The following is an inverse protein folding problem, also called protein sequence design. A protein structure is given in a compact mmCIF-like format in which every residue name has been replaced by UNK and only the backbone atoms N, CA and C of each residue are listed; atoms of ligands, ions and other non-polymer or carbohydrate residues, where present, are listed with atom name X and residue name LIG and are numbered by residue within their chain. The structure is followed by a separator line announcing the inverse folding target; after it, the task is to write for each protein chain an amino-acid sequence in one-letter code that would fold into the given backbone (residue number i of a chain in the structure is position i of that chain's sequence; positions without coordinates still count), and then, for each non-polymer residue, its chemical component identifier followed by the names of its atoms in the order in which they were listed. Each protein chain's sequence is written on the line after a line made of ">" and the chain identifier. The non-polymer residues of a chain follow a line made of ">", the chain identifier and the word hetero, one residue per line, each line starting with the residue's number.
data_IF_889451035940
#
_entry.id   IF_889451035940
#
_cell.length_a   1.000
_cell.length_b   1.000
_cell.length_c   1.000
_cell.angle_alpha   90.00
_cell.angle_beta   90.00
_cell.angle_gamma   90.00
#
_symmetry.space_group_name_H-M   'P 1'
#
loop_
_entity.id
_entity.type
_entity.pdbx_description
1 polymer ?
#
# COMPACT_ATOMS: atom_id res chain seq x y z
N UNK A 1 -40.83 28.98 7.98
CA UNK A 1 -40.63 30.02 8.73
C UNK A 1 -39.96 29.32 10.09
N UNK A 2 -38.84 29.07 10.49
CA UNK A 2 -37.96 29.27 11.55
C UNK A 2 -36.53 29.20 11.21
N UNK A 3 -36.53 30.15 12.42
CA UNK A 3 -34.80 30.87 12.67
C UNK A 3 -33.81 29.71 13.12
N UNK A 4 -32.87 29.86 12.24
CA UNK A 4 -31.63 29.70 13.10
C UNK A 4 -30.40 30.45 13.24
N UNK A 5 -30.69 30.65 14.98
CA UNK A 5 -29.52 31.90 15.35
C UNK A 5 -28.07 31.18 14.99
N UNK A 6 -27.15 32.64 14.58
CA UNK A 6 -25.69 32.28 14.33
C UNK A 6 -25.54 32.54 15.71
N UNK A 7 -24.49 31.37 16.44
CA UNK A 7 -23.63 31.71 17.97
C UNK A 7 -21.97 31.65 17.00
N UNK A 8 -21.36 32.43 17.03
CA UNK A 8 -20.11 32.55 17.23
C UNK A 8 -19.10 32.06 17.68
N UNK A 9 -18.61 31.25 18.19
CA UNK A 9 -17.54 30.87 18.44
C UNK A 9 -16.45 31.32 18.52
N UNK A 10 -16.12 31.71 19.49
CA UNK A 10 -14.69 32.63 19.26
C UNK A 10 -13.24 31.95 19.94
N UNK A 11 -12.47 31.71 19.34
CA UNK A 11 -11.27 30.99 19.27
C UNK A 11 -10.64 31.65 19.92
N UNK A 12 -9.79 30.73 20.98
CA UNK A 12 -8.91 31.33 22.38
C UNK A 12 -7.35 30.56 21.37
N UNK A 13 -6.41 31.44 21.33
CA UNK A 13 -4.87 31.49 20.33
C UNK A 13 -4.43 30.54 21.63
N UNK A 14 -3.42 30.01 20.99
CA UNK A 14 -2.71 28.70 21.80
C UNK A 14 -1.61 29.50 21.65
N UNK A 15 -0.65 29.18 23.56
CA UNK A 15 0.36 29.40 23.83
C UNK A 15 1.84 29.39 23.20
N UNK A 16 2.69 30.26 22.36
CA UNK A 16 3.65 29.95 22.08
C UNK A 16 4.90 29.27 22.89
N UNK A 17 5.82 28.39 22.50
CA UNK A 17 6.43 28.08 24.06
C UNK A 17 7.76 29.03 23.61
N UNK A 18 8.20 28.92 24.90
CA UNK A 18 9.77 30.23 24.92
C UNK A 18 10.73 29.21 25.07
N UNK A 19 11.77 30.71 24.03
CA UNK A 19 13.52 30.09 23.72
C UNK A 19 13.79 30.05 25.10
N UNK A 20 13.96 28.41 25.41
CA UNK A 20 15.08 28.15 26.58
C UNK A 20 16.75 27.69 26.13
N UNK A 21 17.27 28.46 25.99
CA UNK A 21 18.67 27.89 25.44
C UNK A 21 19.51 26.97 26.60
N UNK A 22 19.94 26.06 25.47
CA UNK A 22 20.36 24.50 26.47
C UNK A 22 22.04 24.31 26.04
N UNK A 23 22.67 24.60 27.14
CA UNK A 23 23.75 24.69 26.77
C UNK A 23 24.30 23.10 26.72
N UNK A 24 25.44 22.67 25.94
CA UNK A 24 26.13 21.36 25.77
C UNK A 24 26.83 20.52 26.87
N UNK A 25 26.83 19.73 27.08
CA UNK A 25 28.13 18.83 28.04
C UNK A 25 28.98 18.13 27.03
N UNK A 26 30.17 18.40 27.67
CA UNK A 26 31.53 17.79 26.75
C UNK A 26 31.71 16.33 26.58
N UNK A 27 32.08 15.61 25.78
CA UNK A 27 32.31 14.13 25.85
C UNK A 27 33.39 13.46 27.17
N UNK A 28 33.81 12.27 27.19
CA UNK A 28 34.52 12.12 27.02
C UNK A 28 34.70 10.76 26.35
N UNK A 29 35.39 10.52 25.28
CA UNK A 29 36.45 9.24 24.60
C UNK A 29 36.51 7.86 25.50
N UNK A 30 36.17 6.95 24.53
CA UNK A 30 36.25 5.64 25.40
C UNK A 30 36.62 4.84 24.21
N UNK A 31 37.40 4.32 23.40
CA UNK A 31 37.58 2.90 22.53
C UNK A 31 36.88 1.93 22.84
N UNK A 32 36.29 1.28 22.21
CA UNK A 32 36.45 -0.44 22.44
C UNK A 32 36.13 -0.88 20.89
N UNK A 33 37.11 -1.76 20.78
CA UNK A 33 37.43 -2.72 19.99
C UNK A 33 36.46 -3.70 19.43
N UNK A 34 35.80 -3.78 17.91
CA UNK A 34 35.33 -4.79 17.74
C UNK A 34 35.86 -6.37 17.08
N UNK A 35 35.77 -7.12 17.40
CA UNK A 35 35.89 -8.13 17.23
C UNK A 35 35.76 -8.49 16.21
N UNK A 36 36.26 -8.98 15.20
CA UNK A 36 35.93 -9.83 13.91
C UNK A 36 34.86 -11.30 13.93
N UNK A 37 34.08 -11.37 13.52
CA UNK A 37 33.31 -12.84 13.30
C UNK A 37 32.95 -13.02 11.87
N UNK A 38 33.67 -13.85 11.63
CA UNK A 38 33.34 -14.55 10.25
C UNK A 38 32.07 -15.00 10.25
N UNK A 39 31.21 -14.42 9.33
CA UNK A 39 30.07 -14.96 8.92
C UNK A 39 30.62 -15.82 7.39
N UNK A 40 30.45 -17.71 7.60
CA UNK A 40 29.80 -18.37 6.61
C UNK A 40 29.16 -17.64 5.64
N UNK A 41 28.90 -17.70 4.07
CA UNK A 41 28.03 -17.63 3.49
C UNK A 41 27.31 -18.55 3.00
N UNK A 42 26.23 -18.71 3.32
CA UNK A 42 24.87 -19.07 2.77
C UNK A 42 24.49 -18.57 1.47
N UNK A 43 24.77 -18.78 0.12
CA UNK A 43 24.12 -18.64 -0.96
C UNK A 43 22.86 -18.97 -1.63
N UNK A 44 22.20 -17.72 -1.20
CA UNK A 44 20.77 -18.27 -1.60
C UNK A 44 21.10 -17.65 -3.24
N UNK A 45 20.83 -19.08 -4.20
CA UNK A 45 20.15 -18.77 -5.29
C UNK A 45 18.79 -18.23 -5.86
N UNK A 46 19.17 -17.40 -6.30
CA UNK A 46 17.81 -16.20 -7.06
C UNK A 46 18.09 -16.24 -8.38
N UNK A 47 17.56 -17.32 -9.19
CA UNK A 47 17.46 -17.39 -10.43
C UNK A 47 16.30 -17.76 -10.74
N UNK A 48 15.52 -16.43 -11.31
CA UNK A 48 14.63 -16.07 -12.32
C UNK A 48 14.23 -14.18 -12.02
N UNK A 49 15.44 -13.76 -12.69
CA UNK A 49 14.84 -12.09 -13.24
C UNK A 49 15.86 -12.06 -14.38
N UNK A 50 15.27 -12.10 -15.47
CA UNK A 50 15.34 -11.45 -17.19
C UNK A 50 17.27 -10.51 -16.67
N UNK A 51 17.69 -10.84 -17.55
CA UNK A 51 19.39 -10.22 -18.02
C UNK A 51 18.88 -8.64 -18.58
N UNK A 52 18.77 -8.09 -17.27
CA UNK A 52 18.46 -6.85 -18.06
C UNK A 52 20.02 -5.64 -17.31
N UNK A 53 20.47 -5.42 -18.52
CA UNK A 53 21.58 -4.65 -18.44
C UNK A 53 22.56 -4.08 -17.11
N UNK A 54 24.09 -4.60 -17.05
CA UNK A 54 24.41 -4.00 -15.61
C UNK A 54 24.48 -2.52 -15.36
N UNK A 55 24.39 -1.59 -16.52
CA UNK A 55 24.18 -0.09 -15.93
C UNK A 55 23.28 -0.19 -15.12
N UNK A 56 22.35 -0.46 -14.61
CA UNK A 56 21.13 -0.19 -13.47
C UNK A 56 21.42 -0.80 -12.38
N UNK A 57 22.42 -1.97 -11.63
CA UNK A 57 22.91 -2.01 -10.52
C UNK A 57 23.58 -1.37 -9.90
N UNK A 58 24.41 0.03 -10.39
CA UNK A 58 24.64 0.85 -9.63
C UNK A 58 24.01 2.80 -9.40
N UNK A 59 22.59 2.40 -10.08
CA UNK A 59 21.67 3.31 -9.93
C UNK A 59 21.75 3.63 -8.39
N UNK A 60 21.54 4.53 -7.43
CA UNK A 60 21.13 4.69 -6.18
C UNK A 60 19.30 4.61 -6.20
N UNK A 61 18.95 3.86 -5.42
CA UNK A 61 17.27 3.91 -5.41
C UNK A 61 16.51 4.50 -5.62
N UNK A 62 16.70 6.27 -4.85
CA UNK A 62 15.98 7.51 -4.98
C UNK A 62 16.01 7.89 -6.60
N UNK A 63 17.28 7.68 -7.19
CA UNK A 63 16.97 7.61 -9.14
C UNK A 63 16.58 6.97 -9.72
N UNK A 64 16.28 5.31 -8.96
CA UNK A 64 15.00 4.75 -10.14
C UNK A 64 14.00 5.44 -9.64
N UNK A 65 13.49 5.68 -8.97
CA UNK A 65 12.33 5.90 -8.23
C UNK A 65 12.18 7.54 -8.99
N UNK A 66 12.77 8.47 -9.32
CA UNK A 66 12.76 9.50 -10.31
C UNK A 66 12.80 9.48 -11.51
N UNK A 67 13.46 8.06 -11.92
CA UNK A 67 13.82 7.73 -13.32
C UNK A 67 12.30 7.04 -14.18
N UNK A 68 11.83 6.12 -13.07
CA UNK A 68 9.91 5.22 -12.89
C UNK A 68 9.44 7.09 -12.84
N UNK A 69 9.16 7.40 -12.35
CA UNK A 69 8.30 8.61 -12.62
C UNK A 69 8.09 9.65 -13.89
N UNK A 70 9.44 10.02 -14.18
CA UNK A 70 9.98 10.55 -15.49
C UNK A 70 8.74 9.50 -16.47
N UNK A 71 9.19 8.64 -16.72
CA UNK A 71 8.36 7.69 -17.78
C UNK A 71 6.66 7.49 -17.69
N UNK A 72 6.30 7.43 -15.88
CA UNK A 72 5.01 8.09 -15.98
C UNK A 72 4.44 8.45 -16.58
N UNK A 73 4.96 9.96 -15.93
CA UNK A 73 4.05 11.32 -16.41
C UNK A 73 4.34 11.36 -17.65
N UNK A 74 5.47 11.29 -18.66
CA UNK A 74 5.94 10.98 -19.53
C UNK A 74 4.33 10.36 -20.72
N UNK A 75 4.26 8.69 -19.97
CA UNK A 75 3.38 8.04 -20.59
C UNK A 75 1.85 8.42 -20.52
N UNK A 76 1.35 9.08 -19.64
CA UNK A 76 -0.09 9.66 -18.97
C UNK A 76 -0.37 10.85 -19.03
N UNK A 77 0.73 11.56 -19.08
CA UNK A 77 -0.04 13.19 -18.65
C UNK A 77 0.70 13.78 -20.19
N UNK A 78 1.62 13.41 -21.36
CA UNK A 78 1.99 13.28 -22.39
C UNK A 78 2.65 14.20 -22.28
N UNK A 79 3.21 14.91 -21.04
CA UNK A 79 4.31 16.28 -20.74
C UNK A 79 4.58 16.02 -19.81
N UNK A 80 6.47 16.46 -19.38
CA UNK A 80 7.11 16.44 -18.26
C UNK A 80 7.90 17.69 -18.15
N UNK A 81 7.70 18.06 -17.40
CA UNK A 81 8.58 19.18 -16.26
C UNK A 81 9.25 18.87 -15.27
N UNK A 82 10.30 19.94 -15.36
CA UNK A 82 10.94 19.89 -13.90
C UNK A 82 10.29 20.14 -12.97
N UNK A 83 8.91 20.88 -12.82
CA UNK A 83 8.38 21.24 -11.36
C UNK A 83 7.67 20.04 -11.11
N UNK A 84 6.99 18.76 -12.11
CA UNK A 84 6.79 17.39 -11.85
C UNK A 84 7.14 16.52 -10.71
N UNK A 85 9.03 16.96 -10.87
CA UNK A 85 9.88 16.53 -10.04
C UNK A 85 10.47 17.29 -8.82
N UNK A 86 10.51 18.77 -8.92
CA UNK A 86 10.57 19.41 -7.59
C UNK A 86 9.53 19.41 -7.12
N UNK A 87 8.01 19.24 -7.12
CA UNK A 87 6.84 18.93 -6.19
C UNK A 87 6.71 17.59 -5.52
N UNK A 88 6.65 16.62 -6.32
CA UNK A 88 7.12 15.39 -5.69
C UNK A 88 8.01 14.91 -5.03
N UNK A 89 9.49 15.30 -5.64
CA UNK A 89 10.47 14.60 -4.35
C UNK A 89 10.97 15.77 -3.59
N UNK A 90 10.56 16.88 -3.79
CA UNK A 90 11.79 18.04 -2.96
C UNK A 90 12.59 18.33 -3.26
N UNK A 91 12.92 18.17 -4.68
CA UNK A 91 14.59 18.40 -5.10
C UNK A 91 14.42 19.85 -5.80
N UNK A 92 15.54 20.21 -6.09
CA UNK A 92 16.11 21.78 -7.04
C UNK A 92 15.63 21.42 -7.94
N UNK A 93 15.49 22.37 -8.78
CA UNK A 93 15.63 22.58 -9.97
C UNK A 93 16.60 21.73 -11.15
N UNK A 94 17.51 22.43 -10.27
CA UNK A 94 18.87 21.83 -11.52
C UNK A 94 19.12 20.12 -11.38
N UNK A 95 18.42 20.05 -9.99
CA UNK A 95 18.48 18.44 -9.56
C UNK A 95 17.68 17.52 -11.09
N UNK A 96 16.86 18.42 -10.82
CA UNK A 96 15.38 17.57 -11.68
C UNK A 96 16.04 18.11 -13.16
N UNK A 97 16.46 18.76 -13.07
CA UNK A 97 16.86 19.19 -14.46
C UNK A 97 18.14 18.07 -15.25
N UNK A 98 19.03 17.95 -14.58
CA UNK A 98 20.19 16.87 -14.25
C UNK A 98 19.38 15.77 -14.36
N UNK A 99 18.51 15.27 -13.58
CA UNK A 99 17.96 13.70 -13.43
C UNK A 99 17.35 13.68 -14.93
N UNK A 100 16.75 14.51 -15.51
CA UNK A 100 15.81 14.07 -16.88
C UNK A 100 17.08 14.29 -18.05
N UNK A 101 17.97 14.93 -17.69
CA UNK A 101 19.01 14.72 -18.87
C UNK A 101 20.29 12.99 -18.63
N UNK A 102 19.98 13.01 -17.16
CA UNK A 102 21.03 11.34 -17.36
C UNK A 102 19.44 10.75 -17.88
N UNK A 103 18.50 10.50 -17.61
CA UNK A 103 17.50 9.44 -17.90
C UNK A 103 17.86 9.75 -19.65
N UNK A 104 17.31 11.07 -19.93
CA UNK A 104 17.80 10.89 -21.47
C UNK A 104 18.79 10.06 -22.45
N UNK A 105 20.29 10.19 -21.62
CA UNK A 105 22.00 9.65 -22.12
C UNK A 105 21.85 8.77 -21.75
N UNK A 106 21.12 7.93 -20.30
CA UNK A 106 21.98 6.82 -19.71
C UNK A 106 20.90 5.88 -20.01
N UNK A 107 19.53 6.33 -19.52
CA UNK A 107 18.56 5.12 -19.33
C UNK A 107 17.66 4.30 -20.38
N UNK A 108 17.57 5.47 -21.20
CA UNK A 108 16.63 5.40 -22.23
C UNK A 108 16.76 6.96 -23.42
N UNK A 109 18.09 6.54 -24.23
CA UNK A 109 18.62 7.65 -25.38
C UNK A 109 17.03 7.71 -26.41
N UNK A 110 17.05 8.89 -26.42
CA UNK A 110 16.03 9.21 -27.70
C UNK A 110 14.61 8.77 -27.22
N UNK A 111 14.12 8.57 -26.12
CA UNK A 111 12.25 8.57 -25.20
C UNK A 111 11.75 9.62 -25.29
N UNK A 112 12.51 11.04 -24.90
CA UNK A 112 12.01 12.48 -24.77
C UNK A 112 12.70 13.25 -25.52
N UNK A 113 11.55 13.98 -26.56
CA UNK A 113 11.94 14.86 -27.31
C UNK A 113 11.48 16.42 -26.38
N UNK A 114 12.01 17.40 -26.19
CA UNK A 114 11.87 18.78 -25.93
C UNK A 114 11.07 19.37 -27.00
N UNK A 115 9.45 20.00 -26.56
CA UNK A 115 8.64 20.73 -27.10
C UNK A 115 8.67 22.16 -26.82
N UNK A 116 9.04 23.01 -27.51
CA UNK A 116 9.38 24.35 -27.12
C UNK A 116 7.78 25.20 -27.31
N UNK A 117 6.76 24.03 -27.71
CA UNK A 117 5.58 25.24 -27.62
C UNK A 117 4.66 24.45 -26.10
N UNK A 118 5.05 23.08 -25.67
CA UNK A 118 4.49 22.81 -24.75
C UNK A 118 5.30 23.13 -23.73
N UNK A 119 6.46 23.93 -24.19
CA UNK A 119 7.45 24.25 -22.84
C UNK A 119 7.63 22.74 -21.94
N UNK A 120 8.18 21.57 -22.24
CA UNK A 120 8.19 20.35 -22.10
C UNK A 120 8.88 19.69 -22.25
N UNK A 121 9.13 18.14 -21.55
CA UNK A 121 9.38 17.35 -22.69
C UNK A 121 8.28 16.58 -22.64
N UNK A 122 8.11 15.87 -23.88
CA UNK A 122 6.86 14.81 -24.42
C UNK A 122 7.39 13.52 -25.04
N UNK A 123 7.03 12.95 -24.72
CA UNK A 123 7.18 11.41 -25.82
C UNK A 123 7.57 11.21 -26.80
N UNK A 124 8.35 10.92 -27.46
CA UNK A 124 9.13 10.75 -28.81
C UNK A 124 8.25 9.21 -29.54
N UNK A 125 8.51 9.42 -30.82
CA UNK A 125 7.55 8.75 -31.35
C UNK A 125 7.95 6.59 -31.21
N UNK A 126 9.20 7.37 -30.23
CA UNK A 126 10.30 5.56 -30.37
C UNK A 126 10.13 5.45 -28.88
N UNK A 127 9.21 6.31 -28.11
CA UNK A 127 9.13 6.19 -26.53
C UNK A 127 8.99 4.55 -26.47
N UNK A 128 9.60 4.26 -25.69
CA UNK A 128 9.52 2.98 -24.94
C UNK A 128 9.77 2.62 -23.32
N UNK A 129 9.29 2.67 -22.27
CA UNK A 129 9.12 2.43 -21.11
C UNK A 129 9.98 1.49 -21.08
N UNK A 130 11.29 1.42 -19.60
CA UNK A 130 11.98 1.18 -19.20
C UNK A 130 12.17 0.52 -17.69
N UNK A 131 11.01 1.63 -17.13
CA UNK A 131 11.16 1.13 -15.62
C UNK A 131 9.96 1.32 -15.12
N UNK A 132 8.94 1.55 -15.47
CA UNK A 132 7.44 1.56 -15.41
C UNK A 132 6.90 0.34 -16.27
N UNK A 133 5.64 -0.09 -15.32
CA UNK A 133 5.23 -1.33 -16.53
C UNK A 133 4.35 -1.06 -17.23
N UNK A 134 3.66 0.03 -17.05
CA UNK A 134 2.75 1.10 -17.92
C UNK A 134 1.48 0.67 -17.83
N UNK A 135 1.33 0.60 -16.43
CA UNK A 135 0.05 -0.05 -16.05
C UNK A 135 -0.89 1.45 -15.61
N UNK A 136 -1.77 1.47 -15.54
CA UNK A 136 -2.55 2.90 -15.34
C UNK A 136 -2.94 3.41 -13.91
N UNK A 137 -3.04 2.07 -13.26
CA UNK A 137 -2.64 2.16 -11.35
C UNK A 137 -0.96 2.93 -11.23
N UNK A 138 -0.43 2.72 -11.85
CA UNK A 138 1.10 3.31 -11.32
C UNK A 138 1.18 4.57 -11.22
N UNK A 139 0.08 5.57 -12.24
CA UNK A 139 -0.05 6.86 -11.90
C UNK A 139 -0.92 7.32 -11.56
N UNK A 140 -2.34 6.39 -11.54
CA UNK A 140 -3.38 7.41 -10.23
C UNK A 140 -2.98 6.76 -9.13
N UNK A 141 -2.11 5.75 -8.51
CA UNK A 141 -2.01 5.92 -7.67
C UNK A 141 -1.03 6.95 -7.16
N UNK A 142 -0.08 7.43 -7.88
CA UNK A 142 1.08 9.07 -7.40
C UNK A 142 -0.17 9.75 -7.26
N UNK A 143 -1.15 10.03 -8.09
CA UNK A 143 -2.32 11.02 -7.98
C UNK A 143 -3.41 10.99 -6.67
N UNK A 144 -3.29 9.67 -6.26
CA UNK A 144 -4.15 9.34 -4.65
C UNK A 144 -2.96 9.50 -3.74
N UNK A 145 -1.61 9.50 -3.66
CA UNK A 145 -0.92 10.12 -2.83
C UNK A 145 -0.29 11.17 -2.44
N UNK A 146 -0.71 12.29 -3.63
CA UNK A 146 -0.26 13.31 -3.89
C UNK A 146 -1.37 14.49 -2.98
N UNK A 147 -3.27 13.31 -3.75
CA UNK A 147 -4.17 14.13 -2.69
C UNK A 147 -3.97 14.04 -0.88
N UNK A 148 -3.13 12.77 -0.43
CA UNK A 148 -3.09 13.09 1.15
C UNK A 148 -1.88 14.16 1.39
N UNK A 149 -1.13 14.07 0.46
CA UNK A 149 -0.15 15.61 0.79
C UNK A 149 -0.74 16.98 0.81
N UNK A 150 -1.70 16.99 -0.02
CA UNK A 150 -2.29 18.31 -0.01
C UNK A 150 -2.97 18.63 0.87
N UNK A 151 -4.04 17.28 1.69
CA UNK A 151 -4.87 17.05 3.08
C UNK A 151 -3.66 17.97 4.14
N UNK A 152 -2.14 17.79 3.89
CA UNK A 152 -1.31 18.10 4.94
C UNK A 152 -0.90 19.24 4.45
N UNK A 153 -0.69 20.03 3.25
CA UNK A 153 -0.17 20.85 3.21
C UNK A 153 -1.33 22.73 2.83
N UNK A 154 -2.55 21.74 2.54
CA UNK A 154 -3.22 22.81 2.27
C UNK A 154 -3.45 23.17 0.57
N UNK A 155 -2.48 22.34 -0.30
CA UNK A 155 -2.53 22.90 -1.72
C UNK A 155 -1.82 21.69 -2.34
N UNK A 156 -2.67 21.18 -3.78
CA UNK A 156 -2.71 20.21 -4.90
C UNK A 156 -0.91 21.10 -5.57
N UNK A 157 -0.13 20.19 -5.81
CA UNK A 157 0.89 20.74 -6.43
C UNK A 157 0.35 20.94 -7.68
N UNK A 158 0.46 22.60 -8.22
CA UNK A 158 0.24 22.98 -9.87
C UNK A 158 0.37 22.13 -11.05
N UNK A 159 1.63 21.39 -11.00
CA UNK A 159 1.89 20.56 -11.94
C UNK A 159 0.91 19.69 -12.50
N UNK A 160 -0.24 18.78 -11.60
CA UNK A 160 -1.16 18.24 -11.96
C UNK A 160 -2.36 18.28 -12.12
N UNK A 161 -3.22 17.35 -12.70
CA UNK A 161 -4.48 17.38 -12.89
C UNK A 161 -5.61 17.48 -11.40
N UNK A 162 -6.44 18.15 -11.25
CA UNK A 162 -7.56 18.62 -10.59
C UNK A 162 -7.70 16.72 -10.01
N UNK A 163 -7.61 16.54 -8.72
CA UNK A 163 -7.92 14.99 -8.56
C UNK A 163 -8.57 15.28 -7.21
N UNK A 164 -10.08 14.41 -6.53
CA UNK A 164 -10.79 14.62 -5.90
C UNK A 164 -10.62 12.69 -5.45
N UNK A 165 -10.35 12.30 -4.00
CA UNK A 165 -9.89 11.01 -3.63
C UNK A 165 -10.93 10.54 -2.35
N UNK A 166 -12.09 10.12 -2.77
CA UNK A 166 -13.10 9.64 -1.28
C UNK A 166 -12.21 8.72 -0.32
N UNK A 167 -11.85 9.61 0.49
CA UNK A 167 -11.40 9.20 1.42
C UNK A 167 -12.16 8.27 2.41
N UNK A 168 -11.83 6.55 2.88
CA UNK A 168 -12.22 6.63 4.23
C UNK A 168 -12.01 7.06 5.39
N UNK A 169 -13.06 7.12 6.83
CA UNK A 169 -12.04 7.43 7.68
C UNK A 169 -11.24 6.97 8.14
N UNK A 170 -10.58 7.71 8.50
CA UNK A 170 -8.75 6.87 9.61
C UNK A 170 -9.14 6.48 10.52
N UNK A 171 -9.40 5.19 10.80
CA UNK A 171 -8.93 4.29 12.25
C UNK A 171 -7.85 4.77 13.13
N UNK A 172 -7.65 5.61 14.10
CA UNK A 172 -6.35 5.86 14.61
C UNK A 172 -6.12 4.31 15.87
N UNK A 173 -4.80 4.20 15.34
CA UNK A 173 -3.86 3.25 16.25
C UNK A 173 -3.10 3.87 17.25
N UNK A 174 -2.92 4.11 18.27
CA UNK A 174 -1.83 4.58 19.03
C UNK A 174 -0.69 4.25 18.95
N UNK A 175 0.67 4.44 19.15
CA UNK A 175 1.71 4.16 18.59
C UNK A 175 2.43 2.95 19.96
N UNK A 176 1.64 3.34 21.15
CA UNK A 176 1.75 2.71 22.39
C UNK A 176 1.52 0.99 21.70
N UNK A 177 0.26 0.48 21.12
CA UNK A 177 -0.07 -0.20 20.72
C UNK A 177 0.55 -0.78 19.75
N UNK A 178 0.97 0.31 18.51
CA UNK A 178 1.47 -0.54 17.26
C UNK A 178 2.72 -1.28 17.45
N UNK A 179 3.54 -0.50 17.69
CA UNK A 179 5.08 -0.45 18.02
C UNK A 179 4.94 -1.98 18.53
N UNK A 180 4.78 -2.28 19.87
CA UNK A 180 4.78 -3.90 20.01
C UNK A 180 4.48 -4.97 19.20
N UNK A 181 3.15 -4.84 18.21
CA UNK A 181 2.91 -5.09 17.82
C UNK A 181 3.50 -5.81 16.51
N UNK A 182 4.19 -4.88 16.20
CA UNK A 182 4.94 -4.95 14.76
C UNK A 182 6.36 -5.29 15.34
N UNK A 183 7.01 -4.80 16.23
CA UNK A 183 8.15 -5.72 17.12
C UNK A 183 7.60 -7.22 16.85
N UNK A 184 6.86 -7.95 17.68
CA UNK A 184 6.17 -9.17 17.98
C UNK A 184 5.84 -9.92 16.47
N UNK A 185 5.58 -9.05 15.88
CA UNK A 185 5.15 -9.92 14.51
C UNK A 185 6.66 -10.26 13.68
N UNK A 186 7.89 -9.56 13.70
CA UNK A 186 9.18 -9.32 13.37
C UNK A 186 9.91 -10.22 13.86
N UNK A 187 10.02 -10.47 15.14
CA UNK A 187 10.71 -11.02 16.30
C UNK A 187 10.23 -12.53 16.55
N UNK A 188 8.61 -12.95 16.11
CA UNK A 188 7.91 -14.25 16.21
C UNK A 188 7.84 -14.23 18.07
N UNK A 189 7.53 -12.94 18.85
CA UNK A 189 7.04 -13.09 20.34
C UNK A 189 5.89 -12.93 20.55
N UNK A 190 5.38 -13.75 21.83
CA UNK A 190 4.26 -13.91 22.48
C UNK A 190 3.61 -12.59 22.89
N UNK A 191 2.78 -11.88 22.67
CA UNK A 191 2.59 -10.71 23.25
C UNK A 191 0.85 -11.01 24.13
N UNK A 192 1.02 -9.91 25.11
CA UNK A 192 -0.77 -10.41 25.97
C UNK A 192 -0.85 -9.20 25.59
N UNK A 193 -2.28 -9.15 25.08
CA UNK A 193 -3.04 -7.55 24.47
C UNK A 193 -4.48 -7.58 25.15
N UNK A 194 -5.04 -6.81 25.54
CA UNK A 194 -6.47 -6.80 24.96
C UNK A 194 -6.93 -6.50 24.41
N UNK A 195 -8.15 -6.90 23.96
CA UNK A 195 -9.00 -7.11 22.60
C UNK A 195 -10.20 -6.83 22.74
N UNK A 196 -11.10 -6.47 22.62
CA UNK A 196 -12.43 -6.03 21.87
C UNK A 196 -13.09 -6.35 21.12
N UNK A 197 -13.62 -7.85 20.98
CA UNK A 197 -14.57 -8.30 19.97
C UNK A 197 -15.69 -8.11 19.59
N UNK A 198 -16.18 -8.57 18.48
CA UNK A 198 -17.70 -7.46 18.78
C UNK A 198 -18.33 -9.07 18.86
N UNK A 199 -18.39 -10.24 18.96
CA UNK A 199 -19.48 -11.16 19.75
C UNK A 199 -19.04 -10.99 21.05
N UNK A 200 -18.05 -10.43 21.32
CA UNK A 200 -17.52 -10.23 23.26
C UNK A 200 -17.01 -8.81 22.96
N UNK A 201 -17.80 -7.91 23.89
CA UNK A 201 -17.96 -6.69 23.65
C UNK A 201 -16.90 -5.74 24.86
N UNK A 202 -16.78 -6.85 25.75
CA UNK A 202 -15.89 -6.68 26.89
C UNK A 202 -14.63 -6.97 26.78
N UNK A 203 -13.79 -6.18 27.25
CA UNK A 203 -12.10 -5.93 27.45
C UNK A 203 -11.95 -7.35 28.18
N UNK A 204 -10.90 -7.79 26.89
CA UNK A 204 -10.18 -9.40 27.27
C UNK A 204 -8.98 -9.65 27.17
N UNK A 205 -8.37 -9.94 28.14
CA UNK A 205 -6.82 -10.25 27.38
C UNK A 205 -6.58 -11.40 27.23
N UNK A 206 -5.81 -11.11 26.28
CA UNK A 206 -5.19 -12.31 25.46
C UNK A 206 -3.77 -12.68 24.92
N UNK A 207 -2.95 -13.76 25.06
CA UNK A 207 -1.89 -13.89 24.29
C UNK A 207 -1.48 -14.04 22.61
N UNK A 208 -1.16 -13.52 22.32
CA UNK A 208 -1.24 -13.95 20.97
C UNK A 208 0.46 -13.82 20.26
N UNK A 209 0.38 -14.69 19.16
CA UNK A 209 1.95 -14.59 18.44
C UNK A 209 1.77 -13.83 17.29
N UNK A 210 1.71 -12.77 16.92
CA UNK A 210 1.26 -12.21 15.12
C UNK A 210 2.25 -12.46 14.75
N UNK A 211 2.19 -12.36 12.99
CA UNK A 211 3.04 -12.82 12.06
C UNK A 211 2.85 -11.55 11.14
N UNK A 212 1.58 -11.45 10.41
CA UNK A 212 1.34 -10.42 9.61
C UNK A 212 0.30 -9.50 10.05
N UNK A 213 0.58 -8.37 8.82
CA UNK A 213 -0.02 -7.03 9.32
C UNK A 213 -1.17 -7.19 7.86
N UNK A 214 -2.18 -7.27 7.95
CA UNK A 214 -2.97 -7.22 6.45
C UNK A 214 -3.62 -5.92 6.37
N UNK A 215 -4.05 -5.22 5.17
CA UNK A 215 -4.32 -4.40 4.88
C UNK A 215 -6.05 -4.73 4.06
N UNK A 216 -7.14 -4.78 3.70
CA UNK A 216 -8.08 -5.20 3.51
C UNK A 216 -9.07 -4.08 2.30
N UNK A 217 -8.17 -3.35 2.69
CA UNK A 217 -9.00 -1.86 1.34
C UNK A 217 -9.53 -1.38 2.45
N UNK A 218 -10.38 -1.70 3.64
CA UNK A 218 -11.29 -0.83 4.45
C UNK A 218 -10.71 -0.69 5.71
N UNK A 219 -9.30 -1.69 6.36
CA UNK A 219 -9.16 -1.05 7.59
C UNK A 219 -7.65 -1.96 7.80
N UNK A 220 -6.81 -2.07 9.06
CA UNK A 220 -5.77 -2.95 8.68
C UNK A 220 -6.17 -4.22 10.30
N UNK A 221 -5.64 -5.09 9.37
CA UNK A 221 -5.33 -6.43 10.76
C UNK A 221 -4.05 -6.87 10.97
N UNK A 222 -4.08 -7.59 11.80
CA UNK A 222 -3.07 -8.39 12.21
C UNK A 222 -3.43 -10.00 12.54
N UNK A 223 -2.84 -10.54 11.54
CA UNK A 223 -2.98 -12.33 11.51
C UNK A 223 -2.03 -12.80 12.96
N UNK A 224 -2.13 -13.44 13.72
CA UNK A 224 -1.61 -13.70 14.84
C UNK A 224 -2.12 -15.66 15.26
N UNK A 225 -1.29 -16.00 16.00
CA UNK A 225 -1.71 -17.14 16.87
C UNK A 225 -2.22 -16.76 18.14
N UNK A 226 -3.19 -17.74 18.49
CA UNK A 226 -4.50 -17.14 19.43
C UNK A 226 -3.81 -18.11 20.68
N UNK A 227 -3.30 -17.66 21.46
CA UNK A 227 -2.89 -19.06 22.86
C UNK A 227 -4.69 -20.27 23.14
N UNK A 228 -5.59 -18.41 23.57
CA UNK A 228 -6.53 -19.14 24.17
C UNK A 228 -7.56 -19.60 23.21
N UNK A 229 -7.45 -19.00 21.60
CA UNK A 229 -8.38 -20.11 20.93
C UNK A 229 -7.57 -21.21 20.37
N UNK A 230 -6.48 -21.57 20.77
CA UNK A 230 -5.15 -22.77 19.81
C UNK A 230 -5.33 -22.41 18.60
N UNK A 231 -5.52 -21.21 17.60
CA UNK A 231 -6.09 -21.22 16.16
C UNK A 231 -5.46 -19.95 15.67
N UNK A 232 -4.82 -19.59 14.60
CA UNK A 232 -4.80 -18.55 14.08
C UNK A 232 -6.07 -17.99 13.54
N UNK A 233 -5.63 -16.29 14.04
CA UNK A 233 -7.00 -15.32 13.56
C UNK A 233 -6.58 -13.97 13.06
N UNK A 234 -7.54 -13.37 12.71
CA UNK A 234 -7.45 -12.11 11.97
C UNK A 234 -7.87 -10.78 13.81
N UNK A 235 -6.87 -10.62 13.74
CA UNK A 235 -7.50 -9.38 14.59
C UNK A 235 -7.08 -8.25 14.23
N UNK A 236 -8.67 -7.23 13.94
CA UNK A 236 -8.89 -5.93 13.73
C UNK A 236 -8.06 -4.82 14.92
N UNK A 237 -6.97 -4.06 14.18
CA UNK A 237 -5.79 -3.24 14.92
C UNK A 237 -6.94 -1.56 15.53
N UNK A 238 -7.50 -1.59 15.07
CA UNK A 238 -8.55 -0.62 15.77
C UNK A 238 -9.18 -1.15 17.31
N UNK A 239 -9.34 -2.09 17.25
CA UNK A 239 -10.00 -3.15 18.41
C UNK A 239 -9.41 -3.35 19.56
N UNK A 240 -7.58 -3.26 19.75
CA UNK A 240 -6.99 -3.44 20.54
C UNK A 240 -6.64 -2.16 21.63
N UNK A 241 -6.77 -2.48 22.95
CA UNK A 241 -6.97 -1.14 24.62
C UNK A 241 -5.66 -1.80 25.17
N UNK A 242 -5.52 -0.77 25.94
CA UNK A 242 -4.23 -0.99 26.84
C UNK A 242 -2.58 -0.85 26.04
N UNK A 243 -1.95 -0.88 27.14
CA UNK A 243 -0.61 -1.28 26.58
C UNK A 243 -0.42 -2.94 26.00
N UNK A 244 0.04 -3.25 25.14
CA UNK A 244 0.79 -4.39 25.12
C UNK A 244 1.91 -4.72 25.58
N UNK A 245 1.93 -6.02 26.69
CA UNK A 245 3.24 -6.51 26.77
C UNK A 245 3.83 -7.75 26.50
N UNK A 246 4.98 -7.36 26.19
CA UNK A 246 6.05 -8.75 25.10
C UNK A 246 6.58 -9.74 26.22
N UNK A 247 6.27 -11.23 25.53
CA UNK A 247 6.40 -12.01 26.61
C UNK A 247 7.29 -13.05 26.38
N UNK A 248 7.88 -12.80 25.39
CA UNK A 248 9.31 -13.81 25.08
C UNK A 248 9.23 -14.39 23.49
N UNK A 249 10.23 -15.21 23.27
CA UNK A 249 10.13 -15.69 21.51
C UNK A 249 8.94 -16.95 21.75
N UNK A 250 8.49 -17.50 20.56
CA UNK A 250 7.65 -18.03 20.28
C UNK A 250 8.41 -18.78 19.28
N UNK A 251 8.20 -20.19 19.31
CA UNK A 251 7.89 -21.02 17.51
C UNK A 251 6.81 -21.15 16.60
N UNK A 252 5.60 -20.14 16.71
CA UNK A 252 4.64 -20.06 16.02
C UNK A 252 4.90 -18.94 15.29
N UNK A 253 5.01 -18.88 13.96
CA UNK A 253 5.18 -18.39 13.07
C UNK A 253 4.27 -18.00 11.66
N UNK A 254 4.32 -17.86 10.53
CA UNK A 254 3.93 -16.83 9.51
C UNK A 254 3.35 -18.63 8.72
N UNK A 255 4.97 -19.58 9.13
CA UNK A 255 5.08 -21.14 8.17
C UNK A 255 3.93 -21.80 8.66
N UNK A 256 3.72 -21.62 10.36
CA UNK A 256 2.89 -22.77 11.16
C UNK A 256 1.75 -22.71 10.40
N UNK A 257 1.16 -21.08 9.85
CA UNK A 257 -0.32 -21.07 9.77
C UNK A 257 -0.24 -21.77 8.24
N UNK A 258 -1.16 -23.08 8.15
CA UNK A 258 -1.35 -23.91 6.92
C UNK A 258 -2.25 -23.04 5.98
N UNK A 259 -3.57 -22.61 6.61
CA UNK A 259 -4.29 -21.82 6.17
C UNK A 259 -3.97 -20.57 5.37
N UNK A 260 -2.88 -19.79 5.98
CA UNK A 260 -2.23 -18.26 5.30
C UNK A 260 -1.16 -18.80 4.40
N UNK A 261 -1.01 -20.10 4.38
CA UNK A 261 0.26 -20.71 3.11
C UNK A 261 -0.37 -21.09 2.25
N UNK A 262 -1.91 -21.25 2.44
CA UNK A 262 -2.27 -22.12 1.23
C UNK A 262 -2.67 -20.98 0.53
N UNK A 263 -2.78 -21.34 -1.10
CA UNK A 263 -3.06 -20.12 -2.06
C UNK A 263 -4.11 -21.41 -3.11
N UNK A 264 -5.04 -19.82 -3.45
CA UNK A 264 -6.58 -20.72 -4.16
C UNK A 264 -6.59 -19.84 -5.60
N UNK A 265 -6.92 -20.34 -6.26
CA UNK A 265 -7.28 -19.73 -7.44
C UNK A 265 -8.73 -19.01 -7.13
N UNK A 266 -9.36 -18.27 -7.57
CA UNK A 266 -10.53 -17.50 -7.80
C UNK A 266 -10.55 -16.94 -9.29
N UNK A 267 -11.42 -17.49 -9.73
CA UNK A 267 -12.09 -17.10 -11.55
C UNK A 267 -13.36 -16.40 -11.30
N UNK A 268 -12.99 -15.25 -11.75
CA UNK A 268 -14.60 -14.08 -11.77
C UNK A 268 -14.58 -14.38 -13.22
N UNK A 269 -15.90 -13.72 -13.78
CA UNK A 269 -16.55 -13.32 -14.73
C UNK A 269 -17.59 -12.49 -14.99
N UNK A 270 -18.18 -12.08 -15.69
CA UNK A 270 -19.08 -10.86 -15.91
C UNK A 270 -20.53 -12.56 -15.77
N UNK A 271 -21.51 -11.75 -15.20
CA UNK A 271 -22.72 -12.68 -14.29
C UNK A 271 -23.55 -12.93 -15.78
N UNK A 272 -23.97 -14.62 -16.23
CA UNK A 272 -24.45 -14.93 -17.02
C UNK A 272 -25.52 -14.40 -17.19
N UNK A 273 -26.31 -14.05 -16.48
CA UNK A 273 -27.62 -13.36 -16.75
C UNK A 273 -27.42 -11.84 -17.65
N UNK A 274 -25.96 -11.39 -17.46
CA UNK A 274 -26.20 -10.35 -18.88
C UNK A 274 -26.06 -10.92 -20.23
N UNK A 275 -26.47 -9.96 -20.87
CA UNK A 275 -26.51 -10.60 -22.76
C UNK A 275 -24.77 -10.31 -23.06
N UNK A 276 -24.49 -11.21 -24.21
CA UNK A 276 -23.49 -11.01 -24.74
C UNK A 276 -22.71 -9.67 -24.93
N UNK A 277 -23.27 -8.48 -25.19
CA UNK A 277 -22.70 -7.03 -25.51
C UNK A 277 -22.72 -6.59 -24.11
N UNK A 278 -22.93 -6.90 -23.31
CA UNK A 278 -23.01 -6.50 -21.73
C UNK A 278 -21.88 -6.92 -20.92
N UNK A 279 -21.33 -8.56 -21.37
CA UNK A 279 -20.66 -8.98 -20.65
C UNK A 279 -19.57 -8.65 -21.39
N UNK A 280 -19.48 -8.58 -22.47
CA UNK A 280 -18.12 -7.65 -23.09
C UNK A 280 -17.51 -6.51 -22.34
N UNK A 281 -18.78 -5.61 -22.32
CA UNK A 281 -18.10 -4.62 -21.68
C UNK A 281 -17.55 -4.43 -20.81
N UNK A 282 -18.11 -5.77 -19.33
CA UNK A 282 -17.65 -5.81 -18.03
C UNK A 282 -16.49 -6.32 -18.12
N UNK A 283 -16.29 -8.00 -19.29
CA UNK A 283 -15.03 -8.17 -19.39
C UNK A 283 -13.91 -7.22 -19.68
N UNK A 284 -14.29 -6.23 -20.42
CA UNK A 284 -13.59 -5.41 -21.12
C UNK A 284 -12.75 -4.25 -20.02
N UNK A 285 -13.94 -3.80 -19.10
CA UNK A 285 -13.53 -2.73 -17.53
C UNK A 285 -12.79 -3.42 -16.67
N UNK A 286 -13.03 -4.66 -16.60
CA UNK A 286 -12.17 -5.38 -15.82
C UNK A 286 -11.03 -6.30 -16.60
N UNK A 287 -10.39 -5.79 -17.53
CA UNK A 287 -9.14 -6.32 -18.18
C UNK A 287 -8.90 -7.90 -18.51
N UNK A 288 -10.63 -8.50 -18.29
CA UNK A 288 -10.42 -9.71 -18.29
C UNK A 288 -10.08 -10.39 -19.79
N UNK A 289 -9.25 -11.52 -19.40
CA UNK A 289 -8.78 -12.36 -20.92
C UNK A 289 -9.38 -12.88 -21.29
N UNK A 290 -10.05 -13.41 -22.27
CA UNK A 290 -11.20 -14.15 -22.48
C UNK A 290 -12.29 -14.72 -21.95
N UNK A 291 -12.44 -13.26 -21.23
CA UNK A 291 -13.83 -12.85 -20.35
C UNK A 291 -13.17 -13.32 -18.70
N UNK A 292 -12.65 -13.45 -18.42
CA UNK A 292 -11.92 -14.27 -17.15
C UNK A 292 -11.39 -13.81 -16.71
N UNK A 293 -11.19 -13.25 -15.04
CA UNK A 293 -10.28 -12.52 -14.48
C UNK A 293 -9.69 -13.90 -13.01
N UNK A 294 -8.39 -14.24 -13.19
CA UNK A 294 -7.87 -14.97 -13.17
C UNK A 294 -7.03 -14.78 -11.78
N UNK A 295 -7.32 -14.94 -10.43
CA UNK A 295 -6.48 -14.21 -9.40
C UNK A 295 -6.16 -15.11 -8.49
N UNK A 296 -4.79 -15.71 -7.89
CA UNK A 296 -4.10 -16.19 -6.81
C UNK A 296 -4.44 -15.38 -5.93
N UNK A 297 -4.99 -16.01 -4.88
CA UNK A 297 -5.47 -15.40 -3.56
C UNK A 297 -4.88 -16.48 -2.15
N UNK A 298 -4.02 -16.12 -1.12
CA UNK A 298 -4.41 -16.38 -0.33
C UNK A 298 -6.19 -16.58 0.35
N UNK A 299 -5.48 -18.10 0.66
CA UNK A 299 -7.12 -18.71 1.12
C UNK A 299 -8.15 -17.75 2.29
N UNK A 300 -7.19 -17.47 3.44
CA UNK A 300 -7.86 -16.63 4.04
C UNK A 300 -7.73 -15.29 3.87
N UNK A 301 -7.27 -14.32 2.54
CA UNK A 301 -7.72 -13.21 2.01
C UNK A 301 -9.37 -13.48 1.24
N UNK A 302 -9.49 -14.72 1.12
CA UNK A 302 -10.75 -14.77 0.19
C UNK A 302 -12.05 -13.64 0.47
N UNK A 303 -12.28 -13.99 1.71
CA UNK A 303 -13.75 -13.21 2.36
C UNK A 303 -13.12 -11.67 2.08
N UNK A 304 -12.10 -11.15 2.68
CA UNK A 304 -12.02 -9.82 2.22
C UNK A 304 -11.72 -9.57 0.90
N UNK A 305 -11.62 -10.07 -0.05
CA UNK A 305 -11.48 -9.76 -1.42
C UNK A 305 -12.41 -9.31 -1.74
N UNK A 306 -13.48 -10.66 -1.87
CA UNK A 306 -15.06 -10.51 -2.22
C UNK A 306 -15.86 -9.66 -1.61
N UNK A 307 -15.64 -9.10 -0.29
CA UNK A 307 -16.23 -8.00 0.33
C UNK A 307 -15.52 -6.63 -0.43
N UNK A 308 -14.49 -6.38 -0.76
CA UNK A 308 -13.53 -5.35 -1.49
C UNK A 308 -14.10 -5.05 -3.03
N UNK A 309 -14.56 -6.45 -4.07
CA UNK A 309 -15.29 -6.83 -5.11
C UNK A 309 -16.61 -7.04 -5.14
N UNK A 310 -17.24 -6.09 -3.45
CA UNK A 310 -18.58 -6.21 -3.42
C UNK A 310 -19.40 -7.35 -3.88
N UNK A 311 -18.70 -8.62 -3.95
CA UNK A 311 -19.52 -9.88 -4.32
C UNK A 311 -20.17 -10.69 -2.95
N UNK A 312 -20.97 -10.87 -3.24
CA UNK A 312 -21.93 -11.88 -1.74
C UNK A 312 -22.44 -12.66 -2.67
N UNK A 313 -21.60 -13.66 -2.07
CA UNK A 313 -21.76 -15.63 -2.50
C UNK A 313 -23.18 -15.84 -2.04
N UNK A 314 -23.65 -15.60 -0.74
CA UNK A 314 -25.10 -15.95 0.19
C UNK A 314 -26.20 -15.22 -0.44
N UNK A 315 -25.82 -13.87 -1.38
CA UNK A 315 -27.54 -13.17 -1.90
C UNK A 315 -27.26 -12.92 -3.37
N UNK A 316 -27.45 -13.74 -4.47
CA UNK A 316 -27.28 -13.03 -5.64
C UNK A 316 -28.23 -11.79 -5.71
N UNK A 317 -28.08 -10.75 -6.37
CA UNK A 317 -28.92 -9.63 -6.26
C UNK A 317 -29.77 -9.50 -7.48
N UNK A 318 -30.83 -9.64 -8.00
CA UNK A 318 -31.85 -9.73 -8.52
C UNK A 318 -31.82 -9.01 -9.95
N UNK A 319 -31.22 -8.05 -9.58
CA UNK A 319 -30.74 -7.15 -10.95
C UNK A 319 -28.85 -7.38 -11.44
N UNK A 320 -28.71 -8.40 -12.37
CA UNK A 320 -27.38 -8.78 -12.73
C UNK A 320 -26.48 -7.30 -13.24
N UNK A 321 -27.09 -6.09 -13.34
CA UNK A 321 -26.46 -4.97 -13.60
C UNK A 321 -25.93 -4.42 -12.28
N UNK A 322 -26.65 -4.29 -11.06
CA UNK A 322 -26.33 -4.38 -9.82
C UNK A 322 -25.22 -4.72 -8.94
N UNK A 323 -24.91 -6.65 -10.20
CA UNK A 323 -24.13 -7.16 -9.29
C UNK A 323 -23.10 -7.47 -10.57
N UNK A 324 -22.28 -6.98 -11.23
CA UNK A 324 -21.74 -7.44 -12.98
C UNK A 324 -20.96 -8.42 -12.81
N UNK A 325 -20.46 -8.97 -11.62
CA UNK A 325 -19.17 -10.00 -11.99
C UNK A 325 -19.64 -10.64 -10.86
N UNK A 326 -19.49 -12.32 -11.14
CA UNK A 326 -19.88 -13.41 -10.09
C UNK A 326 -18.73 -13.89 -10.50
N UNK A 327 -18.27 -14.67 -9.08
CA UNK A 327 -17.46 -16.04 -8.79
C UNK A 327 -18.17 -17.55 -10.00
N UNK A 328 -17.00 -17.97 -10.76
CA UNK A 328 -17.25 -19.02 -11.91
C UNK A 328 -17.03 -20.69 -10.81
N UNK A 329 -15.76 -20.36 -9.98
CA UNK A 329 -15.57 -21.61 -9.04
C UNK A 329 -16.08 -21.56 -8.29
N UNK A 330 -17.63 -21.35 -7.87
CA UNK A 330 -17.21 -20.73 -6.19
C UNK A 330 -17.36 -22.39 -5.14
N UNK A 331 -17.78 -23.62 -6.03
CA UNK A 331 -17.82 -24.47 -5.38
C UNK A 331 -16.36 -25.05 -5.06
N UNK A 332 -15.21 -24.83 -5.54
CA UNK A 332 -13.82 -24.87 -5.23
C UNK A 332 -13.07 -24.11 -4.40
N UNK A 333 -14.15 -22.73 -3.93
CA UNK A 333 -13.23 -21.69 -2.82
C UNK A 333 -14.18 -22.02 -1.84
N UNK A 334 -15.14 -22.40 -1.70
CA UNK A 334 -16.55 -22.52 -0.84
C UNK A 334 -15.86 -22.86 0.64
N UNK A 335 -15.23 -23.23 1.26
CA UNK A 335 -14.88 -24.04 2.25
C UNK A 335 -14.15 -22.78 3.07
N UNK A 336 -13.68 -21.16 1.74
CA UNK A 336 -12.82 -20.17 2.50
C UNK A 336 -13.57 -19.09 3.14
N UNK A 337 -15.14 -19.22 2.96
CA UNK A 337 -15.89 -17.90 2.89
C UNK A 337 -16.10 -17.99 4.28
N UNK A 338 -16.71 -17.26 5.01
CA UNK A 338 -16.50 -16.40 6.24
C UNK A 338 -18.15 -17.72 6.46
N UNK A 339 -18.21 -18.09 7.38
CA UNK A 339 -19.40 -19.01 8.33
C UNK A 339 -20.49 -17.47 8.35
#
# INVERSE_FOLDING_TARGET
>A
RAYYSRRALLARPIPQPSKGRVEAPLHPTRNHRYGEYESEGETCDSTAYHTGDHRMSTLRWEQLLRYRFIEIIVLWEGRLTTRHLCEVFGIGRQQASKDINNYKRTIAPGNLDYDATAKGYTPSDHFKPQLTRGETSEYLEILAGLSDVQQLLGQLPEAFTSTEILSVPSRQIPPAILRPLVRAAREHERIEVDYVSLSRPDREGRIIVPHTLVWTGLRWHVRAWCEKNQDYRDFVLSRFRGEPELLGPSSRNAQADQDWQTQIEVIIGPDPRLNQNQQAVIAHDYGMVEGLWRLTVRAKLLPYLLKLLQLDTTHTLDDPKAQQIVILNEAAVSSWLFD
#
